data_IF_008140881495
#
_entry.id   IF_008140881495
#
_cell.length_a   1.000
_cell.length_b   1.000
_cell.length_c   1.000
_cell.angle_alpha   90.00
_cell.angle_beta   90.00
_cell.angle_gamma   90.00
#
_symmetry.space_group_name_H-M   'P 1'
#
loop_
_entity.id
_entity.type
_entity.pdbx_description
1 polymer ?
#
# COMPACT_ATOMS: atom_id res chain seq x y z
N UNK A 1 -53.06 23.99 -19.19
CA UNK A 1 -51.78 24.16 -19.54
C UNK A 1 -50.99 23.75 -20.20
N UNK A 2 -50.64 24.52 -20.94
CA UNK A 2 -49.92 24.13 -22.47
C UNK A 2 -48.68 22.98 -22.62
N UNK A 3 -48.80 21.77 -22.85
CA UNK A 3 -47.75 21.03 -23.10
C UNK A 3 -46.87 21.33 -24.56
N UNK A 4 -45.92 21.88 -23.97
CA UNK A 4 -45.10 21.65 -25.37
C UNK A 4 -44.26 20.79 -25.52
N UNK A 5 -44.72 20.02 -26.60
CA UNK A 5 -44.10 18.49 -27.04
C UNK A 5 -42.78 19.72 -27.92
N UNK A 6 -41.75 19.19 -27.68
CA UNK A 6 -40.70 19.72 -28.51
C UNK A 6 -40.08 18.02 -29.15
N UNK A 7 -40.59 18.09 -30.16
CA UNK A 7 -39.98 16.91 -30.90
C UNK A 7 -38.61 17.34 -31.50
N UNK A 8 -38.01 16.67 -31.16
CA UNK A 8 -36.03 16.77 -31.34
C UNK A 8 -36.43 15.72 -32.63
N UNK A 9 -35.26 16.44 -33.88
CA UNK A 9 -35.22 15.91 -35.28
C UNK A 9 -33.98 14.62 -34.84
N UNK A 10 -34.04 13.67 -35.17
CA UNK A 10 -33.10 12.53 -35.24
C UNK A 10 -32.29 12.61 -36.38
N UNK A 11 -30.88 13.35 -36.65
CA UNK A 11 -30.02 13.72 -37.78
C UNK A 11 -29.38 11.94 -37.75
N UNK A 12 -29.95 11.10 -38.68
CA UNK A 12 -28.85 9.61 -39.15
C UNK A 12 -27.71 10.50 -39.58
N UNK A 13 -26.32 10.08 -38.90
CA UNK A 13 -25.20 10.11 -39.27
C UNK A 13 -24.80 8.72 -39.73
N UNK A 14 -23.81 8.57 -40.54
CA UNK A 14 -23.31 7.77 -41.12
C UNK A 14 -22.66 6.82 -40.57
N UNK A 15 -22.38 5.76 -39.87
CA UNK A 15 -21.44 5.21 -38.90
C UNK A 15 -20.26 4.55 -39.93
N UNK A 16 -19.10 5.69 -39.71
CA UNK A 16 -18.00 5.31 -40.09
C UNK A 16 -17.13 4.44 -39.32
N UNK A 17 -17.01 2.73 -39.64
CA UNK A 17 -16.88 2.32 -38.95
C UNK A 17 -14.78 1.90 -39.51
N UNK A 18 -14.16 2.67 -38.64
CA UNK A 18 -12.84 2.74 -39.04
C UNK A 18 -12.24 2.25 -37.69
N UNK A 19 -11.74 0.37 -38.42
CA UNK A 19 -11.05 -0.44 -37.93
C UNK A 19 -9.30 0.07 -37.69
N UNK A 20 -8.87 0.51 -36.43
CA UNK A 20 -7.70 0.37 -36.36
C UNK A 20 -7.09 -0.44 -34.98
N UNK A 21 -6.99 -1.41 -34.70
CA UNK A 21 -6.04 -2.27 -34.10
C UNK A 21 -5.38 -1.30 -33.57
N UNK A 22 -5.35 -0.61 -32.74
CA UNK A 22 -3.40 -0.18 -31.89
C UNK A 22 -4.02 -1.12 -30.80
N UNK A 23 -3.15 -2.43 -30.63
CA UNK A 23 -3.00 -2.72 -29.13
C UNK A 23 -1.88 -1.86 -28.18
N UNK A 24 -2.20 -0.54 -28.14
CA UNK A 24 -0.75 -0.63 -26.93
C UNK A 24 -1.65 -1.23 -26.26
N UNK A 25 -0.62 -1.96 -25.64
CA UNK A 25 0.13 -2.51 -24.79
C UNK A 25 0.59 -1.55 -23.50
N UNK A 26 0.01 -0.48 -23.52
CA UNK A 26 0.62 0.26 -22.25
C UNK A 26 0.71 -0.58 -20.30
N UNK A 27 2.04 -1.23 -20.68
CA UNK A 27 2.52 -1.37 -19.82
C UNK A 27 3.11 -0.74 -18.97
N UNK A 28 1.69 -0.01 -18.30
CA UNK A 28 2.33 1.12 -17.29
C UNK A 28 2.71 0.25 -16.01
N UNK A 29 4.34 -0.08 -16.27
CA UNK A 29 5.02 0.02 -15.33
C UNK A 29 5.25 1.19 -14.88
N UNK A 30 4.68 1.77 -13.65
CA UNK A 30 5.29 3.18 -12.63
C UNK A 30 5.88 2.51 -12.35
N UNK A 31 7.30 3.46 -13.16
CA UNK A 31 8.36 3.75 -12.83
C UNK A 31 8.39 4.69 -11.42
N UNK A 32 8.16 3.80 -10.20
CA UNK A 32 7.56 5.04 -8.85
C UNK A 32 8.89 5.35 -8.90
N UNK A 33 8.94 6.90 -8.78
CA UNK A 33 9.78 7.54 -7.72
C UNK A 33 9.51 7.94 -6.42
N UNK A 34 10.60 6.44 -5.99
CA UNK A 34 10.00 5.93 -4.74
C UNK A 34 10.70 6.98 -3.83
N UNK A 35 10.61 8.37 -2.76
CA UNK A 35 10.55 9.21 -2.18
C UNK A 35 11.54 8.89 -0.88
N UNK A 36 12.31 8.30 -0.40
CA UNK A 36 13.08 8.58 0.55
C UNK A 36 12.61 9.01 1.64
N UNK A 37 12.31 8.50 2.85
CA UNK A 37 11.62 8.92 3.74
C UNK A 37 9.84 8.95 4.01
N UNK A 38 9.55 8.19 2.84
CA UNK A 38 7.88 8.27 2.19
C UNK A 38 7.63 7.13 2.39
N UNK A 39 6.62 6.85 2.88
CA UNK A 39 6.07 5.54 3.09
C UNK A 39 4.36 6.07 2.56
N UNK A 40 3.50 4.55 1.75
CA UNK A 40 2.03 4.97 1.27
C UNK A 40 1.22 4.15 2.63
N UNK A 41 -0.05 4.70 2.39
CA UNK A 41 -0.90 3.27 3.72
C UNK A 41 -1.99 3.34 2.83
N UNK A 42 -2.50 2.26 2.20
CA UNK A 42 -4.44 2.13 2.13
C UNK A 42 -4.90 1.55 3.56
N UNK A 43 -6.06 2.52 3.61
CA UNK A 43 -6.61 1.76 4.88
C UNK A 43 -8.04 1.71 4.31
N UNK A 44 -8.78 0.75 4.76
CA UNK A 44 -9.82 0.59 4.59
C UNK A 44 -11.00 -0.26 5.65
N UNK A 45 -12.07 0.63 6.51
CA UNK A 45 -12.97 -0.39 7.12
C UNK A 45 -14.15 -0.54 6.06
N UNK A 46 -14.79 -1.76 6.28
CA UNK A 46 -15.91 -1.83 5.85
C UNK A 46 -16.43 -3.56 6.37
N UNK A 47 -17.47 -3.11 7.28
CA UNK A 47 -18.14 -3.74 8.44
C UNK A 47 -17.31 -4.05 9.30
N UNK A 48 -17.03 -5.26 9.34
CA UNK A 48 -15.88 -5.62 10.59
C UNK A 48 -14.34 -6.01 10.21
N UNK A 49 -14.24 -5.44 9.07
CA UNK A 49 -13.02 -5.82 8.32
C UNK A 49 -12.17 -4.57 8.04
N UNK A 50 -11.00 -4.22 9.05
CA UNK A 50 -10.39 -3.60 8.90
C UNK A 50 -8.93 -4.18 7.64
N UNK A 51 -8.35 -3.24 7.03
CA UNK A 51 -7.45 -3.64 5.74
C UNK A 51 -6.66 -2.25 6.09
N UNK A 52 -5.25 -2.81 5.84
CA UNK A 52 -4.14 -2.11 5.75
C UNK A 52 -3.17 -2.37 4.65
N UNK A 53 -2.84 -1.20 3.77
CA UNK A 53 -1.60 -1.96 3.08
C UNK A 53 -0.60 -0.88 3.63
N UNK A 54 0.65 -1.34 3.63
CA UNK A 54 1.57 -0.40 3.83
C UNK A 54 2.82 -0.66 2.54
N UNK A 55 3.13 0.50 2.01
CA UNK A 55 4.08 0.35 0.93
C UNK A 55 4.92 1.24 1.33
N UNK A 56 6.30 0.86 1.18
CA UNK A 56 7.42 1.68 1.92
C UNK A 56 8.83 1.27 1.30
N UNK A 57 9.71 2.13 0.79
CA UNK A 57 11.50 1.85 0.45
C UNK A 57 12.19 1.11 1.82
N UNK A 58 12.80 0.37 1.40
CA UNK A 58 13.41 -0.41 2.22
C UNK A 58 14.71 0.69 2.92
N UNK A 59 14.94 1.22 2.13
CA UNK A 59 15.59 2.50 2.93
C UNK A 59 14.63 3.17 4.07
N UNK A 60 13.78 3.29 4.47
CA UNK A 60 12.65 4.00 5.02
C UNK A 60 12.38 2.74 6.43
N UNK A 61 12.09 1.68 6.66
CA UNK A 61 12.21 0.34 7.19
C UNK A 61 13.39 -0.29 7.85
N UNK A 62 14.52 -0.45 6.96
CA UNK A 62 15.70 -1.34 6.82
C UNK A 62 16.65 -0.31 7.29
N UNK A 63 16.83 0.72 6.57
CA UNK A 63 18.08 1.47 6.37
C UNK A 63 19.33 1.63 4.75
N UNK A 64 18.44 0.56 4.25
CA UNK A 64 19.53 0.19 2.91
C UNK A 64 17.91 -0.15 1.98
N UNK A 65 18.86 -0.54 0.86
CA UNK A 65 17.87 -0.98 -0.17
C UNK A 65 18.83 -2.22 -0.88
N UNK A 66 20.10 -2.07 -1.17
CA UNK A 66 20.72 -3.48 -1.61
C UNK A 66 20.36 -5.20 -1.00
N UNK A 67 20.67 -5.91 -1.76
CA UNK A 67 20.71 -7.33 -1.60
C UNK A 67 21.67 -7.44 -0.34
N UNK A 68 20.63 -8.55 1.17
CA UNK A 68 21.44 -8.12 2.32
C UNK A 68 22.42 -9.89 1.92
N UNK A 69 23.24 -8.92 1.78
CA UNK A 69 24.58 -10.49 1.92
C UNK A 69 25.21 -10.87 2.82
N UNK A 70 25.71 -9.81 3.81
CA UNK A 70 26.06 -9.63 5.29
C UNK A 70 25.15 -10.37 6.09
N UNK A 71 25.77 -10.80 7.57
CA UNK A 71 25.20 -10.84 8.66
C UNK A 71 24.27 -9.88 8.90
N UNK A 72 24.99 -9.03 8.67
CA UNK A 72 24.27 -7.75 9.83
C UNK A 72 23.13 -6.94 9.15
N UNK A 73 23.30 -6.91 7.74
CA UNK A 73 22.13 -6.87 6.62
C UNK A 73 21.20 -7.56 6.72
N UNK A 74 21.51 -9.19 7.15
CA UNK A 74 20.54 -10.12 7.25
C UNK A 74 19.68 -9.81 8.54
N UNK A 75 20.47 -10.02 9.41
CA UNK A 75 19.89 -9.52 10.85
C UNK A 75 19.22 -8.01 11.10
N UNK A 76 19.04 -7.14 10.07
CA UNK A 76 18.57 -5.75 9.83
C UNK A 76 17.18 -6.00 9.50
N UNK A 77 17.01 -6.90 8.36
CA UNK A 77 16.36 -7.51 7.26
C UNK A 77 15.35 -7.89 8.43
N UNK A 78 15.77 -9.56 8.97
CA UNK A 78 15.16 -10.08 10.42
C UNK A 78 14.22 -9.41 10.70
N UNK A 79 14.72 -8.13 11.92
CA UNK A 79 14.52 -7.66 13.00
C UNK A 79 13.42 -6.73 12.57
N UNK A 80 13.51 -6.33 11.38
CA UNK A 80 12.59 -5.32 10.50
C UNK A 80 11.14 -6.52 9.97
N UNK A 81 11.45 -7.59 9.65
CA UNK A 81 10.25 -8.26 9.28
C UNK A 81 10.01 -8.85 10.73
N UNK A 82 10.51 -9.02 11.50
CA UNK A 82 9.56 -9.54 13.01
C UNK A 82 8.72 -8.22 13.34
N UNK A 83 9.36 -6.94 13.38
CA UNK A 83 8.32 -5.92 13.69
C UNK A 83 7.01 -5.67 12.86
N UNK A 84 7.50 -5.78 11.46
CA UNK A 84 6.13 -6.35 10.54
C UNK A 84 4.78 -6.93 11.38
N UNK A 85 5.27 -8.66 11.10
CA UNK A 85 4.88 -9.41 11.76
C UNK A 85 4.21 -9.31 12.95
N UNK A 86 4.02 -8.02 14.03
CA UNK A 86 3.33 -7.46 14.50
C UNK A 86 2.34 -6.20 14.77
N UNK A 87 1.36 -6.31 13.56
CA UNK A 87 0.67 -5.48 13.24
C UNK A 87 -0.28 -4.76 14.14
N UNK A 88 -0.99 -5.36 15.24
CA UNK A 88 -1.43 -4.57 16.30
C UNK A 88 -0.80 -4.21 17.76
N UNK A 89 0.52 -4.24 16.97
CA UNK A 89 1.46 -3.25 17.95
C UNK A 89 1.77 -1.80 17.57
N UNK A 90 2.13 -2.29 15.90
CA UNK A 90 2.43 -1.07 14.83
C UNK A 90 1.38 0.14 14.57
N UNK A 91 -0.16 -0.96 14.68
CA UNK A 91 -0.78 0.35 14.07
C UNK A 91 -1.89 1.09 15.26
N UNK A 92 -1.54 0.82 16.45
CA UNK A 92 -2.22 1.39 17.73
C UNK A 92 -3.42 1.02 17.74
N UNK A 93 -4.56 0.24 17.07
CA UNK A 93 -5.62 -0.03 17.01
C UNK A 93 -6.00 0.19 18.56
N UNK A 94 -7.80 0.83 18.71
CA UNK A 94 -8.08 1.45 19.84
C UNK A 94 -8.57 -0.27 20.63
N UNK A 95 -8.47 -0.26 22.08
CA UNK A 95 -8.79 -1.50 22.48
C UNK A 95 -9.97 -2.04 21.95
N UNK A 96 -10.74 -0.96 22.14
CA UNK A 96 -12.98 -1.07 22.74
C UNK A 96 -13.13 -1.57 20.81
N UNK A 97 -11.96 -1.49 19.82
CA UNK A 97 -12.65 -2.08 18.63
C UNK A 97 -12.63 -3.72 18.93
N UNK A 98 -11.66 -3.88 19.32
CA UNK A 98 -12.08 -5.62 19.51
C UNK A 98 -11.03 -6.02 18.21
N UNK A 99 -10.27 -5.65 17.57
CA UNK A 99 -9.71 -5.92 16.39
C UNK A 99 -8.62 -7.14 16.86
N UNK A 100 -8.74 -7.83 15.88
CA UNK A 100 -7.67 -9.09 15.80
C UNK A 100 -7.16 -9.54 14.40
N UNK A 101 -5.60 -10.44 14.30
CA UNK A 101 -5.26 -10.63 12.87
C UNK A 101 -5.96 -11.30 12.27
N UNK A 102 -6.41 -11.14 11.43
CA UNK A 102 -7.08 -12.51 10.81
C UNK A 102 -6.02 -12.88 9.38
N UNK A 103 -5.55 -12.16 8.70
CA UNK A 103 -4.32 -13.04 7.54
C UNK A 103 -3.43 -12.06 8.04
N UNK A 104 -2.00 -11.81 7.65
CA UNK A 104 -0.95 -10.80 7.05
C UNK A 104 -0.07 -11.11 6.06
N UNK A 105 0.66 -10.79 5.07
CA UNK A 105 1.35 -10.90 3.95
C UNK A 105 2.32 -9.62 4.07
N UNK A 106 3.70 -10.36 3.75
CA UNK A 106 4.90 -9.55 4.15
C UNK A 106 5.37 -9.86 2.57
N UNK A 107 5.82 -8.96 2.00
CA UNK A 107 6.22 -9.21 0.57
C UNK A 107 7.78 -8.07 0.43
N UNK A 108 8.96 -8.81 -0.04
CA UNK A 108 9.81 -8.00 -0.20
C UNK A 108 11.37 -8.83 -1.31
N UNK A 109 11.89 -8.06 -2.39
CA UNK A 109 12.93 -9.29 -2.49
C UNK A 109 14.12 -9.55 -1.32
N UNK A 110 13.90 -8.65 -0.22
CA UNK A 110 14.83 -8.90 0.94
C UNK A 110 14.63 -9.96 1.98
N UNK A 111 13.23 -9.91 1.83
CA UNK A 111 12.85 -11.13 2.81
C UNK A 111 13.20 -12.81 2.48
N UNK A 112 13.74 -13.14 1.41
CA UNK A 112 13.91 -14.38 0.90
C UNK A 112 13.08 -15.44 0.18
N UNK A 113 11.85 -14.86 0.87
CA UNK A 113 10.55 -15.82 0.38
C UNK A 113 10.44 -16.41 -0.84
N UNK A 114 11.30 -16.62 -1.92
CA UNK A 114 11.71 -17.22 -3.39
C UNK A 114 12.13 -18.81 -2.61
N UNK A 115 11.02 -19.76 -3.37
CA UNK A 115 11.63 -21.40 -3.56
C UNK A 115 12.94 -21.49 -4.46
N UNK A 116 13.68 -22.15 -3.82
CA UNK A 116 15.29 -22.77 -4.08
C UNK A 116 14.64 -23.52 -5.78
N UNK A 117 15.10 -21.96 -6.72
CA UNK A 117 14.87 -22.66 -8.23
C UNK A 117 16.46 -22.73 -8.34
N UNK A 118 16.88 -23.66 -8.68
CA UNK A 118 18.60 -24.70 -9.22
C UNK A 118 18.78 -22.82 -10.22
N UNK A 119 20.31 -22.93 -10.12
CA UNK A 119 21.16 -21.94 -11.27
C UNK A 119 20.29 -22.38 -12.63
N UNK A 120 20.33 -21.05 -13.20
CA UNK A 120 21.04 -20.33 -14.31
C UNK A 120 21.33 -19.09 -14.52
N UNK A 121 22.54 -18.95 -14.92
CA UNK A 121 23.17 -17.79 -15.29
C UNK A 121 22.76 -17.59 -16.47
N UNK A 122 22.25 -16.60 -16.83
CA UNK A 122 22.37 -15.84 -17.94
C UNK A 122 21.72 -14.44 -17.87
N UNK A 123 21.66 -13.81 -17.00
CA UNK A 123 20.84 -11.88 -17.13
C UNK A 123 21.91 -11.03 -18.13
N UNK A 124 21.39 -10.93 -18.88
CA UNK A 124 21.61 -9.29 -19.75
C UNK A 124 21.00 -8.50 -18.90
N UNK A 125 22.61 -7.76 -18.31
CA UNK A 125 22.23 -5.95 -17.56
C UNK A 125 21.07 -5.39 -18.65
N UNK A 126 19.83 -5.17 -18.47
CA UNK A 126 18.82 -3.82 -18.40
C UNK A 126 18.83 -3.72 -16.98
N UNK A 127 19.40 -2.55 -16.47
CA UNK A 127 19.72 -1.86 -15.25
C UNK A 127 17.75 -1.31 -15.13
N UNK A 128 17.11 -2.50 -14.53
CA UNK A 128 16.46 -1.57 -13.89
C UNK A 128 16.80 -1.18 -12.66
N UNK A 129 16.81 -0.32 -12.10
CA UNK A 129 16.73 0.33 -10.80
C UNK A 129 14.82 -0.09 -10.04
N UNK A 130 14.97 -1.26 -10.06
CA UNK A 130 13.82 -1.85 -8.89
C UNK A 130 14.42 -1.83 -7.45
N UNK A 131 13.76 -0.41 -6.48
CA UNK A 131 14.05 -0.77 -5.37
C UNK A 131 13.78 -1.51 -4.58
N UNK A 132 14.33 -1.88 -3.35
CA UNK A 132 14.00 -3.06 -2.73
C UNK A 132 12.63 -2.33 -2.11
N UNK A 133 11.58 -2.43 -2.29
CA UNK A 133 10.47 -2.17 -1.59
C UNK A 133 10.01 -3.17 -0.50
N UNK A 134 9.34 -2.71 0.20
CA UNK A 134 8.55 -3.36 1.44
C UNK A 134 7.18 -3.21 0.91
N UNK A 135 5.94 -4.01 1.10
CA UNK A 135 4.91 -4.27 0.94
C UNK A 135 4.22 -5.35 1.78
N UNK A 136 3.39 -4.36 3.14
CA UNK A 136 3.06 -5.38 4.12
C UNK A 136 1.32 -5.21 4.19
N UNK A 137 0.89 -6.18 3.84
CA UNK A 137 -0.73 -6.54 3.71
C UNK A 137 -1.29 -6.99 4.92
N UNK A 138 -2.31 -6.61 5.66
CA UNK A 138 -3.15 -6.84 6.85
C UNK A 138 -4.18 -6.83 6.50
N UNK A 139 -5.07 -7.81 7.24
CA UNK A 139 -6.61 -7.84 7.25
C UNK A 139 -6.99 -8.25 8.78
N UNK A 140 -7.57 -7.13 9.67
CA UNK A 140 -7.66 -7.40 11.00
C UNK A 140 -9.08 -7.72 11.23
N UNK A 141 -9.83 -8.29 11.71
CA UNK A 141 -11.82 -8.55 12.09
C UNK A 141 -11.34 -7.70 13.21
N UNK A 142 -12.43 -7.23 13.60
CA UNK A 142 -12.87 -5.75 14.96
C UNK A 142 -14.42 -6.11 15.05
N UNK A 143 -14.23 -6.25 16.30
CA UNK A 143 -15.83 -6.91 16.55
C UNK A 143 -16.56 -5.71 16.86
N UNK A 144 -16.05 -5.01 17.18
CA UNK A 144 -16.59 -3.34 17.38
C UNK A 144 -16.66 -2.45 16.44
N UNK A 145 -16.67 -2.53 14.86
CA UNK A 145 -15.73 -1.51 14.15
C UNK A 145 -16.13 -0.06 14.70
N UNK A 146 -17.64 0.14 15.09
CA UNK A 146 -17.93 1.49 15.54
C UNK A 146 -17.06 2.38 16.80
N UNK A 147 -15.73 1.41 17.02
CA UNK A 147 -15.25 2.04 18.41
C UNK A 147 -14.14 2.34 17.73
N UNK A 148 -13.33 1.89 16.49
CA UNK A 148 -12.39 2.37 15.50
C UNK A 148 -12.33 3.83 15.23
N UNK A 149 -12.29 4.60 15.93
CA UNK A 149 -12.26 5.99 15.66
C UNK A 149 -10.89 7.00 15.61
N UNK A 150 -10.11 6.09 15.67
CA UNK A 150 -8.55 6.48 15.44
C UNK A 150 -7.87 5.57 14.79
N UNK A 151 -7.30 5.85 13.72
CA UNK A 151 -5.64 4.88 13.47
C UNK A 151 -4.42 5.65 13.53
N UNK A 152 -3.60 5.02 14.29
CA UNK A 152 -2.48 6.31 15.16
C UNK A 152 -1.34 5.27 14.54
N UNK A 153 -0.18 6.04 14.34
CA UNK A 153 0.84 5.75 13.40
C UNK A 153 2.25 6.09 13.91
N UNK A 154 1.75 6.51 15.60
CA UNK A 154 3.11 6.87 16.23
C UNK A 154 4.39 5.56 16.31
N UNK A 155 3.48 4.60 16.29
CA UNK A 155 4.67 3.51 16.96
C UNK A 155 5.92 3.34 15.32
N UNK A 156 4.98 3.35 14.64
CA UNK A 156 5.82 3.27 13.01
C UNK A 156 6.61 3.69 12.88
N UNK A 157 6.80 4.98 12.92
CA UNK A 157 7.53 6.32 13.46
C UNK A 157 8.50 6.30 14.28
N UNK A 158 8.55 5.67 15.23
CA UNK A 158 9.07 5.39 16.42
C UNK A 158 10.02 4.29 16.29
N UNK A 159 9.68 3.12 15.87
CA UNK A 159 10.47 1.96 15.15
C UNK A 159 10.63 2.36 13.97
N UNK A 160 10.72 3.01 13.07
CA UNK A 160 11.41 3.39 11.99
C UNK A 160 11.63 4.75 11.58
N UNK A 161 12.47 5.41 12.47
CA UNK A 161 12.86 6.55 11.88
C UNK A 161 13.28 7.48 10.49
N UNK A 162 13.77 6.62 10.12
CA UNK A 162 14.27 6.83 8.56
C UNK A 162 12.64 6.99 7.97
N UNK A 163 11.92 6.66 7.74
CA UNK A 163 10.32 7.62 7.66
C UNK A 163 10.04 8.53 7.87
N UNK A 164 9.93 9.50 7.35
CA UNK A 164 9.42 10.64 7.89
C UNK A 164 7.99 11.55 7.51
N UNK A 165 6.95 10.68 6.46
CA UNK A 165 5.91 11.17 6.21
C UNK A 165 5.64 9.47 5.66
N UNK A 166 3.97 9.23 5.96
CA UNK A 166 3.24 8.62 5.06
C UNK A 166 2.14 9.25 5.20
N UNK A 167 1.54 8.63 3.45
CA UNK A 167 0.85 9.63 2.60
C UNK A 167 -0.08 8.00 2.75
N UNK A 168 -1.79 8.38 3.03
CA UNK A 168 -2.59 7.41 3.93
C UNK A 168 -3.90 7.84 2.73
N UNK A 169 -4.07 6.92 2.01
CA UNK A 169 -5.86 6.64 1.77
C UNK A 169 -6.70 6.30 2.66
N UNK A 170 -7.39 6.32 2.71
CA UNK A 170 -8.35 5.77 3.45
C UNK A 170 -9.77 6.39 3.77
N UNK A 171 -10.59 4.68 3.61
CA UNK A 171 -11.87 4.85 3.20
C UNK A 171 -12.74 3.99 4.51
N UNK A 172 -13.77 4.94 4.34
CA UNK A 172 -14.39 4.30 6.01
C UNK A 172 -15.61 4.09 5.80
N UNK A 173 -17.14 4.22 6.57
CA UNK A 173 -18.22 4.33 6.11
C UNK A 173 -18.27 6.32 6.34
N UNK A 174 -17.60 6.74 7.01
CA UNK A 174 -17.58 8.14 7.23
C UNK A 174 -17.27 8.79 5.64
N UNK A 175 -16.63 7.94 4.84
CA UNK A 175 -16.44 8.67 3.08
C UNK A 175 -14.49 8.18 3.16
N UNK A 176 -14.06 8.76 1.90
CA UNK A 176 -13.09 8.85 1.77
C UNK A 176 -12.18 9.76 1.97
N UNK A 177 -10.63 10.04 2.52
CA UNK A 177 -9.95 11.21 2.25
C UNK A 177 -8.52 10.48 2.23
N UNK A 178 -7.63 11.38 1.60
CA UNK A 178 -6.44 11.41 1.43
C UNK A 178 -5.65 12.50 2.47
N UNK A 179 -4.54 11.62 3.27
CA UNK A 179 -3.82 12.94 4.64
C UNK A 179 -2.58 12.41 4.71
N UNK A 180 -1.86 13.00 4.53
CA UNK A 180 -0.27 13.14 4.98
C UNK A 180 0.20 13.17 6.69
N UNK A 181 0.30 12.45 6.79
CA UNK A 181 0.91 11.75 8.54
C UNK A 181 2.64 11.99 8.53
N UNK A 182 2.65 12.53 9.73
CA UNK A 182 4.32 12.83 10.25
C UNK A 182 3.99 12.17 11.81
N UNK A 183 5.87 11.98 12.42
CA UNK A 183 5.81 11.77 13.77
C UNK A 183 5.36 13.07 14.34
N UNK A 184 4.98 14.03 14.00
CA UNK A 184 4.12 15.12 15.14
C UNK A 184 2.64 14.92 14.98
N UNK A 185 2.23 14.37 13.88
CA UNK A 185 0.69 14.07 13.25
C UNK A 185 0.47 12.96 12.79
N UNK A 186 0.90 11.52 13.91
CA UNK A 186 0.71 10.65 13.20
C UNK A 186 -0.74 9.82 13.36
N UNK A 187 -2.11 10.60 14.09
CA UNK A 187 -2.96 10.35 14.18
C UNK A 187 -3.93 10.74 13.43
N UNK A 188 -4.88 9.56 12.87
CA UNK A 188 -6.08 10.38 11.88
C UNK A 188 -7.33 9.34 11.71
N UNK A 189 -8.34 10.37 12.00
CA UNK A 189 -9.84 9.35 12.42
C UNK A 189 -10.50 8.60 11.20
N UNK A 190 -10.88 7.62 11.31
CA UNK A 190 -12.06 7.08 10.74
C UNK A 190 -13.56 7.65 10.65
#
# INVERSE_FOLDING_TARGET
MRRLLLVLPFALLPLAVAHAADEHDHEHGSLGAHEHGVGRLNAALDGQTLELELESPAMNLVGFEHAATTDADKAKVAAVRAQLEKPLTLFNLPKAAGCTVATQELESPLFGDKPDADHDEDAKDEHHHDHSEIHAHYQFTCAAPGALKTLDLATIFNAFPATQKIQVQLISPSGQQGVEVTAKAAALKF
#
